data_IF_745294725326
#
_entry.id   IF_745294725326
#
_cell.length_a   1.000
_cell.length_b   1.000
_cell.length_c   1.000
_cell.angle_alpha   90.00
_cell.angle_beta   90.00
_cell.angle_gamma   90.00
#
_symmetry.space_group_name_H-M   'P 1'
#
loop_
_entity.id
_entity.type
_entity.pdbx_description
1 polymer ?
#
# COMPACT_ATOMS: atom_id res chain seq x y z
N UNK A 1 -14.25 3.62 4.25
CA UNK A 1 -13.77 3.61 5.91
C UNK A 1 -14.04 4.02 6.38
N UNK A 2 -15.91 3.95 6.54
CA UNK A 2 -16.66 4.09 7.67
C UNK A 2 -16.28 3.55 9.04
N UNK A 3 -15.95 2.21 8.94
CA UNK A 3 -15.47 1.54 9.38
C UNK A 3 -13.81 1.45 9.65
N UNK A 4 -13.26 2.19 10.99
CA UNK A 4 -11.24 2.41 10.16
C UNK A 4 -10.96 1.56 11.14
N UNK A 5 -11.19 0.47 11.66
CA UNK A 5 -10.59 -0.71 12.09
C UNK A 5 -10.56 -1.92 11.21
N UNK A 6 -11.80 -1.94 9.78
CA UNK A 6 -11.39 -2.97 8.82
C UNK A 6 -9.80 -3.25 8.64
N UNK A 7 -9.59 -4.62 8.44
CA UNK A 7 -8.97 -5.31 7.88
C UNK A 7 -9.28 -5.51 5.95
N UNK A 8 -9.00 -5.09 5.22
CA UNK A 8 -9.52 -5.44 3.89
C UNK A 8 -8.36 -6.66 3.25
N UNK A 9 -8.80 -7.80 3.21
CA UNK A 9 -8.50 -8.63 1.82
C UNK A 9 -8.40 -7.85 1.14
N UNK A 10 -7.37 -8.39 0.42
CA UNK A 10 -6.98 -7.48 -1.14
C UNK A 10 -8.08 -8.05 -1.70
N UNK A 11 -8.75 -9.66 -2.38
CA UNK A 11 -9.40 -9.81 -3.01
C UNK A 11 -10.72 -9.36 -3.02
N UNK A 12 -10.99 -8.94 -1.31
CA UNK A 12 -11.90 -8.03 -1.87
C UNK A 12 -12.25 -6.53 -2.68
N UNK A 13 -10.89 -6.06 -2.87
CA UNK A 13 -10.92 -4.84 -3.11
C UNK A 13 -10.98 -4.39 -4.71
N UNK A 14 -10.60 -5.69 -5.30
CA UNK A 14 -11.01 -5.92 -6.51
C UNK A 14 -12.38 -5.85 -6.84
N UNK A 15 -13.51 -6.36 -6.06
CA UNK A 15 -15.06 -6.03 -6.80
C UNK A 15 -15.28 -4.45 -6.22
N UNK A 16 -14.03 -3.48 -5.92
CA UNK A 16 -14.31 -2.08 -6.34
C UNK A 16 -13.54 -1.55 -7.41
N UNK A 17 -13.30 -2.25 -8.10
CA UNK A 17 -12.54 -1.53 -8.93
C UNK A 17 -13.42 -1.07 -10.53
N UNK A 18 -13.11 -0.49 -11.32
CA UNK A 18 -13.52 0.74 -11.92
C UNK A 18 -13.48 -0.37 -13.41
N UNK A 19 -14.62 -0.38 -13.84
CA UNK A 19 -14.24 -1.03 -15.35
C UNK A 19 -13.12 -0.42 -16.41
N UNK A 20 -12.19 -1.37 -17.36
CA UNK A 20 -11.26 -0.86 -17.66
C UNK A 20 -11.50 0.08 -18.75
N UNK A 21 -10.28 1.19 -18.96
CA UNK A 21 -10.50 2.19 -19.45
C UNK A 21 -10.13 1.80 -20.98
N UNK A 22 -10.80 2.02 -21.90
CA UNK A 22 -11.32 1.63 -23.12
C UNK A 22 -10.06 2.35 -24.39
N UNK A 23 -9.76 3.21 -24.30
CA UNK A 23 -8.87 3.69 -25.21
C UNK A 23 -8.13 3.62 -25.46
N UNK A 24 -7.08 3.11 -26.78
CA UNK A 24 -5.82 2.59 -26.95
C UNK A 24 -5.24 3.82 -27.33
N UNK A 25 -4.04 3.80 -26.73
CA UNK A 25 -3.19 4.86 -27.33
C UNK A 25 -2.87 5.85 -26.65
N UNK A 26 -3.26 6.34 -25.97
CA UNK A 26 -3.19 7.34 -24.51
C UNK A 26 -2.80 6.76 -23.43
N UNK A 27 -1.76 6.93 -22.75
CA UNK A 27 -1.20 6.74 -21.63
C UNK A 27 -2.19 7.27 -20.22
N UNK A 28 -2.64 6.87 -19.49
CA UNK A 28 -3.31 7.18 -17.73
C UNK A 28 -2.95 6.60 -16.77
N UNK A 29 -2.53 7.45 -16.08
CA UNK A 29 -2.17 6.81 -14.61
C UNK A 29 -3.13 6.17 -13.92
N UNK A 30 -3.17 4.33 -13.57
CA UNK A 30 -3.74 4.25 -12.90
C UNK A 30 -3.79 3.40 -11.58
N UNK A 31 -4.49 3.69 -10.77
CA UNK A 31 -4.00 3.17 -9.23
C UNK A 31 -4.43 1.90 -9.32
N UNK A 32 -5.52 1.47 -10.00
CA UNK A 32 -6.34 -0.27 -10.35
C UNK A 32 -5.49 -0.88 -10.89
N UNK A 33 -4.62 -0.36 -11.45
CA UNK A 33 -3.12 -1.32 -12.63
C UNK A 33 -2.66 -1.77 -11.20
N UNK A 34 -1.94 -1.10 -10.31
CA UNK A 34 -1.29 -1.37 -9.21
C UNK A 34 -1.82 -2.23 -8.63
N UNK A 35 -3.04 -1.89 -8.17
CA UNK A 35 -4.17 -3.43 -7.00
C UNK A 35 -3.46 -4.68 -8.05
N UNK A 36 -3.63 -4.76 -9.06
CA UNK A 36 -4.18 -5.85 -9.98
C UNK A 36 -2.77 -6.54 -9.87
N UNK A 37 -1.48 -5.41 -10.35
CA UNK A 37 -0.40 -6.14 -10.17
C UNK A 37 0.30 -6.85 -9.01
N UNK A 38 -0.34 -6.25 -7.53
CA UNK A 38 -0.24 -6.89 -6.24
C UNK A 38 -1.09 -8.02 -6.26
N UNK A 39 -2.48 -8.27 -6.48
CA UNK A 39 -2.93 -9.43 -7.22
C UNK A 39 -1.69 -10.52 -7.88
N UNK A 40 -1.62 -10.26 -8.67
CA UNK A 40 -0.46 -11.12 -9.93
C UNK A 40 0.34 -11.71 -9.02
N UNK A 41 0.98 -10.86 -8.39
CA UNK A 41 2.37 -11.30 -7.51
C UNK A 41 1.95 -12.08 -6.26
N UNK A 42 0.75 -12.23 -5.49
CA UNK A 42 0.25 -13.02 -5.04
C UNK A 42 0.29 -14.22 -5.31
N UNK A 43 -0.50 -14.85 -6.50
CA UNK A 43 -1.30 -15.77 -6.81
C UNK A 43 0.12 -16.11 -7.74
N UNK A 44 1.19 -15.53 -8.46
CA UNK A 44 1.99 -16.39 -8.95
C UNK A 44 2.93 -16.74 -7.63
N UNK A 45 3.15 -16.24 -7.11
CA UNK A 45 4.14 -16.23 -5.90
C UNK A 45 3.39 -17.75 -4.75
N UNK A 46 2.50 -17.48 -4.51
CA UNK A 46 1.42 -17.87 -3.18
C UNK A 46 2.10 -17.49 -1.60
N UNK A 47 2.41 -16.36 -2.17
CA UNK A 47 3.23 -15.56 -0.75
C UNK A 47 1.84 -14.11 -0.71
N UNK A 48 1.66 -13.92 0.42
CA UNK A 48 1.33 -12.41 0.83
C UNK A 48 2.06 -11.18 0.12
N UNK A 49 2.00 -10.32 0.01
CA UNK A 49 2.86 -9.55 -0.94
C UNK A 49 3.65 -8.18 0.27
N UNK A 50 3.25 -8.59 1.42
CA UNK A 50 4.56 -8.07 2.43
C UNK A 50 5.34 -8.80 2.54
N UNK A 51 5.32 -10.79 2.47
CA UNK A 51 6.25 -11.60 2.49
C UNK A 51 7.54 -11.34 1.05
N UNK A 52 6.52 -11.09 0.11
CA UNK A 52 7.33 -11.12 -1.64
C UNK A 52 8.41 -9.71 -1.21
N UNK A 53 7.72 -8.72 -0.65
CA UNK A 53 8.74 -7.27 -0.38
C UNK A 53 9.62 -7.67 0.47
N UNK A 54 9.33 -8.14 1.72
CA UNK A 54 10.40 -8.61 2.52
C UNK A 54 11.43 -9.17 2.25
N UNK A 55 11.04 -10.23 1.57
CA UNK A 55 12.10 -11.31 0.73
C UNK A 55 12.71 -10.83 -0.58
N UNK A 56 12.38 -10.16 -1.06
CA UNK A 56 13.00 -9.57 -2.96
C UNK A 56 13.54 -8.34 -2.55
N UNK A 57 13.08 -7.87 -1.66
CA UNK A 57 13.35 -6.16 -1.90
C UNK A 57 13.84 -5.52 -0.58
N UNK A 58 13.18 -5.86 0.51
CA UNK A 58 13.63 -4.80 1.67
C UNK A 58 15.00 -5.66 2.52
N UNK A 59 14.88 -7.04 2.82
CA UNK A 59 16.10 -7.61 3.45
C UNK A 59 17.38 -7.79 2.31
N UNK A 60 17.14 -7.87 1.25
CA UNK A 60 18.34 -7.68 0.35
C UNK A 60 18.93 -6.52 0.25
N UNK A 61 18.16 -4.96 0.35
CA UNK A 61 18.64 -4.06 0.36
C UNK A 61 18.63 -3.42 1.78
N UNK A 62 18.85 -4.34 2.61
CA UNK A 62 19.21 -3.80 4.07
C UNK A 62 18.23 -2.53 4.45
N UNK A 63 16.60 -2.63 4.11
CA UNK A 63 15.92 -1.28 4.36
C UNK A 63 15.16 -1.91 5.83
N UNK A 64 15.68 -2.07 6.54
CA UNK A 64 15.36 -2.37 7.96
C UNK A 64 14.01 -1.56 9.10
N UNK A 65 13.77 -0.49 8.11
CA UNK A 65 12.52 -0.10 8.37
C UNK A 65 11.66 0.09 6.88
N UNK A 66 11.55 -0.36 6.42
CA UNK A 66 10.88 -0.41 5.55
C UNK A 66 9.31 -1.45 5.39
N UNK A 67 8.54 -1.43 5.03
CA UNK A 67 7.51 -2.46 5.50
C UNK A 67 6.24 -2.27 5.00
N UNK A 68 5.32 -3.19 4.32
CA UNK A 68 3.63 -2.85 3.95
C UNK A 68 2.73 -3.22 5.03
N UNK A 69 2.36 -2.08 4.87
CA UNK A 69 0.69 -1.70 6.26
C UNK A 69 -0.19 -2.32 6.30
N UNK A 70 -0.33 -3.07 5.27
CA UNK A 70 -1.36 -4.03 4.89
C UNK A 70 -1.74 -4.90 5.86
N UNK A 71 -2.03 -4.28 7.39
CA UNK A 71 -2.68 -5.17 7.96
C UNK A 71 -2.25 -5.09 9.38
N UNK A 72 -1.11 -4.07 9.50
CA UNK A 72 -0.03 -3.72 10.34
C UNK A 72 -0.47 -2.41 11.23
N UNK A 73 -0.82 -1.98 12.52
CA UNK A 73 -1.01 -0.92 13.00
C UNK A 73 0.26 -0.27 12.87
N UNK A 74 0.28 1.09 12.26
CA UNK A 74 1.06 2.16 12.49
C UNK A 74 0.58 3.33 13.37
N UNK A 75 1.55 3.78 14.51
CA UNK A 75 1.60 4.80 14.99
C UNK A 75 1.59 6.30 14.35
N UNK A 76 0.52 6.47 13.85
CA UNK A 76 0.32 7.83 13.05
C UNK A 76 0.79 8.89 14.22
N UNK A 77 0.98 8.75 15.52
CA UNK A 77 1.69 10.10 15.75
C UNK A 77 3.25 10.40 15.85
N UNK A 78 4.20 9.25 15.20
CA UNK A 78 5.38 9.19 14.14
C UNK A 78 5.41 10.18 13.07
N UNK A 79 3.84 10.38 12.87
CA UNK A 79 3.91 10.79 11.13
C UNK A 79 3.51 12.52 11.29
N UNK A 80 3.97 13.44 10.75
CA UNK A 80 3.70 14.37 10.96
C UNK A 80 2.58 14.64 9.52
N UNK A 81 1.73 15.94 9.55
CA UNK A 81 0.97 15.83 8.11
C UNK A 81 0.00 15.14 7.77
N UNK A 82 -0.56 14.56 8.41
CA UNK A 82 -1.61 13.66 8.42
C UNK A 82 -3.13 14.73 8.66
N UNK A 83 -3.47 14.80 7.12
CA UNK A 83 -4.57 15.78 6.63
C UNK A 83 -5.16 15.20 5.65
N UNK A 84 -6.63 15.67 6.04
CA UNK A 84 -7.90 15.71 4.76
C UNK A 84 -8.40 17.16 4.81
N UNK A 85 -8.24 17.66 3.66
CA UNK A 85 -8.86 19.02 3.51
C UNK A 85 -8.10 19.91 5.04
N UNK A 86 -8.88 20.52 5.54
CA UNK A 86 -8.48 21.18 7.08
C UNK A 86 -9.07 19.94 7.99
N UNK A 87 -8.90 19.07 8.32
CA UNK A 87 -9.27 17.79 9.05
C UNK A 87 -8.23 17.46 9.42
N UNK A 88 -7.43 17.12 10.78
CA UNK A 88 -6.50 16.56 10.94
C UNK A 88 -6.41 15.76 11.73
N UNK A 89 -5.72 14.79 10.87
CA UNK A 89 -6.08 13.14 11.33
C UNK A 89 -5.05 12.09 11.71
N UNK A 90 -4.14 12.76 12.95
CA UNK A 90 -2.93 12.17 13.39
C UNK A 90 -3.35 11.59 14.74
N UNK A 91 -4.71 11.32 14.73
CA UNK A 91 -5.11 10.60 15.91
C UNK A 91 -5.88 9.44 15.69
N UNK A 92 -6.50 9.23 14.17
CA UNK A 92 -7.20 8.49 13.53
C UNK A 92 -6.65 6.96 13.35
N UNK A 93 -7.37 6.03 13.97
CA UNK A 93 -6.94 4.79 13.13
C UNK A 93 -6.95 4.50 11.48
N UNK A 94 -5.71 4.24 10.73
CA UNK A 94 -5.56 4.11 9.30
C UNK A 94 -5.63 2.83 8.94
N UNK A 95 -5.69 1.83 9.59
CA UNK A 95 -5.99 0.42 9.40
C UNK A 95 -6.61 0.21 7.88
N UNK A 96 -8.09 0.57 8.23
CA UNK A 96 -9.11 0.53 7.27
C UNK A 96 -8.69 1.15 5.87
N UNK A 97 -7.76 2.42 6.19
CA UNK A 97 -7.31 2.99 4.54
C UNK A 97 -6.13 2.16 4.26
N UNK A 98 -5.02 1.71 5.22
CA UNK A 98 -3.58 1.32 4.31
C UNK A 98 -3.85 -0.01 3.79
N UNK A 99 -4.49 -0.93 4.43
CA UNK A 99 -5.04 -2.59 4.19
C UNK A 99 -6.33 -2.30 3.11
N UNK A 100 -6.73 -1.09 2.81
CA UNK A 100 -7.42 -1.12 1.37
C UNK A 100 -6.77 -0.68 0.06
N UNK A 101 -4.77 -0.25 0.06
CA UNK A 101 -4.33 0.15 -0.49
C UNK A 101 -3.42 -0.65 -0.75
N UNK A 102 -2.81 -1.36 -0.03
CA UNK A 102 -1.70 -2.81 -1.21
C UNK A 102 -0.77 -2.21 -1.75
N UNK A 103 -0.33 -3.00 -2.67
CA UNK A 103 0.36 -2.66 -3.13
C UNK A 103 0.21 -1.34 -4.43
N UNK A 104 -0.58 -0.22 -3.89
CA UNK A 104 -0.80 0.59 -4.84
C UNK A 104 0.28 1.92 -3.76
N UNK A 105 0.07 1.62 -2.29
CA UNK A 105 0.20 3.14 -1.47
C UNK A 105 0.33 2.92 0.02
N UNK A 106 0.57 1.41 0.28
CA UNK A 106 0.62 0.77 1.45
C UNK A 106 2.13 0.71 1.79
N UNK A 107 2.74 1.04 1.05
CA UNK A 107 4.78 1.03 2.21
C UNK A 107 5.03 2.10 2.54
N UNK A 108 5.73 1.78 3.84
CA UNK A 108 6.03 2.58 4.82
C UNK A 108 7.70 2.64 4.97
N UNK A 109 8.06 3.64 4.76
CA UNK A 109 9.57 3.44 4.84
C UNK A 109 10.05 4.63 5.62
N UNK A 110 11.60 4.87 5.70
CA UNK A 110 12.52 6.30 6.18
C UNK A 110 12.95 6.69 5.29
N UNK A 111 13.15 7.72 5.26
CA UNK A 111 14.04 8.33 3.85
C UNK A 111 15.21 7.79 4.12
N UNK A 112 16.01 7.26 4.76
CA UNK A 112 17.50 6.38 5.06
C UNK A 112 16.98 5.29 3.83
N UNK A 113 15.82 4.71 4.13
CA UNK A 113 16.00 3.51 3.44
C UNK A 113 15.78 3.55 2.07
N UNK A 114 14.83 4.99 2.13
CA UNK A 114 14.06 4.61 0.58
C UNK A 114 15.66 5.67 -0.31
N UNK A 115 16.36 6.29 0.59
CA UNK A 115 17.66 6.42 -0.14
C UNK A 115 18.61 5.33 -0.77
N UNK A 116 18.23 4.09 -0.06
CA UNK A 116 19.53 3.19 -0.38
C UNK A 116 18.70 2.20 -1.52
N UNK A 117 17.39 2.56 -1.70
CA UNK A 117 16.33 1.57 -3.07
C UNK A 117 16.72 2.57 -3.88
N UNK A 118 17.17 4.15 -4.13
CA UNK A 118 17.23 4.41 -5.36
C UNK A 118 18.91 4.59 -5.39
N UNK A 119 19.85 4.31 -4.72
CA UNK A 119 21.01 4.18 -5.04
C UNK A 119 21.55 3.06 -6.44
#
# INVERSE_FOLDING_TARGET
WSDRSKVWDPKDILSYMPEPYQSKGFHNYSSSNSYILSFIIEEVSGKSLETVFEERIFTPLEMESSYLSSGKNIDMTSLNGVWSGSENRSTWPHTSYLSSRSGNSAHISTSADAAIFYR
#
